data_IF_658350348831
#
_entry.id   IF_658350348831
#
_cell.length_a   1.000
_cell.length_b   1.000
_cell.length_c   1.000
_cell.angle_alpha   90.00
_cell.angle_beta   90.00
_cell.angle_gamma   90.00
#
_symmetry.space_group_name_H-M   'P 1'
#
loop_
_entity.id
_entity.type
_entity.pdbx_description
1 polymer ?
#
# COMPACT_ATOMS: atom_id res chain seq x y z
N UNK A 1 20.21 43.63 4.90
CA UNK A 1 19.98 43.11 4.35
C UNK A 1 20.37 41.55 5.38
N UNK A 2 19.19 40.82 5.90
CA UNK A 2 20.17 39.90 6.80
C UNK A 2 20.27 38.74 6.27
N UNK A 3 21.24 37.84 6.84
CA UNK A 3 22.26 36.74 6.11
C UNK A 3 21.73 35.60 6.84
N UNK A 4 20.14 35.65 7.34
CA UNK A 4 19.53 34.31 7.98
C UNK A 4 18.87 33.88 6.39
N UNK A 5 19.40 32.54 6.53
CA UNK A 5 18.48 31.37 5.32
C UNK A 5 18.03 29.96 5.89
N UNK A 6 17.25 29.47 5.38
CA UNK A 6 17.24 28.18 5.93
C UNK A 6 17.94 26.81 5.43
N UNK A 7 18.19 25.88 5.13
CA UNK A 7 18.87 24.85 5.36
C UNK A 7 17.50 23.42 5.51
N UNK A 8 17.75 22.89 4.03
CA UNK A 8 16.18 21.98 4.36
C UNK A 8 16.87 20.61 3.80
N UNK A 9 16.97 19.73 4.75
CA UNK A 9 18.29 18.65 4.42
C UNK A 9 16.45 17.36 4.10
N UNK A 10 16.53 16.73 3.21
CA UNK A 10 15.41 15.86 3.06
C UNK A 10 16.02 14.24 2.32
N UNK A 11 15.39 13.61 2.55
CA UNK A 11 15.60 11.94 1.30
C UNK A 11 14.03 11.20 1.50
N UNK A 12 14.01 10.25 1.06
CA UNK A 12 13.31 9.54 0.26
C UNK A 12 13.45 8.33 1.14
N UNK A 13 12.11 8.14 1.62
CA UNK A 13 12.10 6.69 2.71
C UNK A 13 12.83 5.62 1.86
N UNK A 14 13.07 5.21 2.88
CA UNK A 14 13.77 3.50 2.71
C UNK A 14 15.25 3.87 1.72
N UNK A 15 15.88 5.33 1.85
CA UNK A 15 16.97 5.64 0.86
C UNK A 15 18.14 5.72 2.01
N UNK A 16 19.30 5.29 1.82
CA UNK A 16 20.66 6.13 2.60
C UNK A 16 21.12 7.40 2.17
N UNK A 17 20.49 8.14 1.23
CA UNK A 17 20.68 9.53 0.41
C UNK A 17 19.89 10.43 0.80
N UNK A 18 20.95 11.32 1.65
CA UNK A 18 20.47 12.68 1.64
C UNK A 18 20.58 13.21 0.87
N UNK A 19 19.51 14.78 0.74
CA UNK A 19 19.52 15.92 -0.24
C UNK A 19 19.64 16.82 0.46
N UNK A 20 20.33 17.85 -0.09
CA UNK A 20 19.81 19.32 0.96
C UNK A 20 19.73 20.68 -0.15
N UNK A 21 18.91 21.49 0.63
CA UNK A 21 18.46 22.66 -0.46
C UNK A 21 18.89 23.62 0.59
N UNK A 22 18.91 25.31 0.08
CA UNK A 22 19.06 25.98 0.90
C UNK A 22 17.59 26.98 0.62
N UNK A 23 16.98 27.64 1.10
CA UNK A 23 16.29 28.59 1.11
C UNK A 23 16.58 30.41 2.05
N UNK A 24 16.24 31.18 0.81
CA UNK A 24 16.39 32.72 1.76
C UNK A 24 15.02 33.11 2.22
N UNK A 25 13.88 32.72 2.14
CA UNK A 25 12.77 32.58 2.71
C UNK A 25 12.46 31.54 4.03
N UNK A 26 11.46 31.81 4.36
CA UNK A 26 10.76 30.71 5.71
C UNK A 26 9.94 29.67 5.29
N UNK A 27 9.43 30.35 3.47
CA UNK A 27 8.96 29.04 2.63
C UNK A 27 9.92 28.94 1.63
N UNK A 28 9.49 27.88 1.51
CA UNK A 28 10.33 27.19 0.22
C UNK A 28 9.47 25.70 -0.25
N UNK A 29 9.83 25.99 -1.37
CA UNK A 29 9.03 24.49 -2.45
C UNK A 29 10.19 23.86 -3.11
N UNK A 30 10.57 22.83 -2.75
CA UNK A 30 11.46 21.60 -3.20
C UNK A 30 10.90 20.75 -4.25
N UNK A 31 11.30 21.16 -5.16
CA UNK A 31 11.55 20.50 -6.67
C UNK A 31 12.65 19.06 -7.05
N UNK A 32 11.76 18.27 -7.85
CA UNK A 32 12.53 17.41 -8.12
C UNK A 32 12.30 16.34 -7.36
N UNK A 33 11.56 16.30 -6.88
CA UNK A 33 11.04 15.00 -6.03
C UNK A 33 10.21 13.73 -6.53
N UNK A 34 10.25 12.49 -6.52
CA UNK A 34 9.65 11.28 -7.40
C UNK A 34 8.00 11.50 -6.78
N UNK A 35 7.46 11.44 -7.79
CA UNK A 35 6.21 11.25 -7.62
C UNK A 35 5.78 10.01 -7.21
N UNK A 36 4.77 10.09 -6.04
CA UNK A 36 3.79 9.17 -5.14
C UNK A 36 5.66 8.18 -4.01
N UNK A 37 6.20 8.90 -4.03
CA UNK A 37 7.49 8.56 -3.10
C UNK A 37 7.63 9.72 -1.70
N UNK A 38 7.62 8.63 -0.81
CA UNK A 38 7.49 9.38 0.71
C UNK A 38 8.69 9.95 1.02
N UNK A 39 8.76 11.63 1.60
CA UNK A 39 10.07 11.94 2.01
C UNK A 39 10.08 12.34 3.64
N UNK A 40 10.72 12.31 4.09
CA UNK A 40 11.15 12.85 5.18
C UNK A 40 11.96 14.08 5.39
N UNK A 41 11.47 15.59 5.60
CA UNK A 41 12.56 16.73 6.36
C UNK A 41 12.44 17.50 6.90
N UNK A 42 13.77 17.67 7.25
CA UNK A 42 14.47 18.21 8.74
C UNK A 42 14.85 19.74 8.35
N UNK A 43 14.59 20.80 8.90
CA UNK A 43 15.22 22.18 8.63
C UNK A 43 15.84 22.82 9.74
N UNK A 44 16.97 23.21 9.41
CA UNK A 44 17.62 24.51 10.50
C UNK A 44 17.97 25.88 9.94
N UNK A 45 17.90 26.42 10.87
CA UNK A 45 18.17 28.04 10.77
C UNK A 45 19.70 27.89 10.00
N UNK A 46 19.92 28.81 8.94
CA UNK A 46 21.39 28.52 8.63
C UNK A 46 22.27 30.19 7.84
N UNK A 47 23.36 30.25 8.78
CA UNK A 47 23.59 31.91 8.36
C UNK A 47 25.62 31.54 8.31
N UNK A 48 24.92 32.06 6.34
CA UNK A 48 26.34 31.70 5.67
C UNK A 48 27.50 31.71 6.16
N UNK A 49 28.05 33.88 6.52
CA UNK A 49 28.65 34.17 7.16
C UNK A 49 29.46 33.72 8.47
N UNK A 50 28.59 33.01 9.27
CA UNK A 50 29.08 32.25 10.08
C UNK A 50 30.26 31.18 10.05
N UNK A 51 31.35 30.87 11.13
CA UNK A 51 32.46 29.92 10.89
C UNK A 51 31.37 28.64 10.48
N UNK A 52 32.41 27.44 9.48
CA UNK A 52 31.22 26.80 9.56
C UNK A 52 30.53 25.42 10.33
N UNK A 53 31.19 25.68 11.72
CA UNK A 53 30.73 24.85 12.64
C UNK A 53 29.87 25.45 13.25
N UNK A 54 29.68 26.66 13.44
CA UNK A 54 28.04 27.59 13.60
C UNK A 54 27.37 27.85 12.68
N UNK A 55 27.44 27.43 11.74
CA UNK A 55 26.63 27.97 10.68
C UNK A 55 25.16 27.22 10.75
N UNK A 56 24.70 26.64 10.77
CA UNK A 56 23.59 26.24 11.56
C UNK A 56 23.01 25.82 12.95
N UNK A 57 21.89 26.45 13.31
CA UNK A 57 21.46 25.83 14.14
C UNK A 57 20.86 24.69 14.41
N UNK A 58 19.83 24.44 15.45
CA UNK A 58 19.51 23.09 16.01
C UNK A 58 18.62 22.83 14.66
N UNK A 59 18.75 21.66 14.24
CA UNK A 59 17.58 20.77 13.32
C UNK A 59 16.30 20.73 14.03
N UNK A 60 15.30 20.83 13.13
CA UNK A 60 14.15 20.65 13.21
C UNK A 60 13.67 19.47 13.85
N UNK A 61 12.44 18.57 14.57
CA UNK A 61 11.75 17.52 14.45
C UNK A 61 11.97 17.56 12.92
N UNK A 62 11.85 15.71 12.86
CA UNK A 62 11.93 15.49 11.42
C UNK A 62 9.91 15.43 11.22
N UNK A 63 9.99 15.78 9.86
CA UNK A 63 8.98 15.48 9.40
C UNK A 63 8.62 14.55 8.27
N UNK A 64 7.82 13.74 8.34
CA UNK A 64 7.59 12.69 7.16
C UNK A 64 6.19 12.79 5.93
N UNK A 65 6.09 13.07 5.00
CA UNK A 65 4.74 13.06 4.02
C UNK A 65 5.10 11.55 2.84
N UNK A 66 4.23 10.98 3.30
CA UNK A 66 3.82 9.67 2.59
C UNK A 66 3.19 10.29 1.30
N UNK A 67 4.00 9.71 0.34
CA UNK A 67 3.30 9.46 -0.96
C UNK A 67 2.12 9.17 -1.12
N UNK A 68 1.19 9.02 -2.38
CA UNK A 68 0.55 8.52 -2.54
C UNK A 68 0.71 7.30 -3.43
N UNK A 69 1.30 6.33 -2.95
CA UNK A 69 1.69 4.99 -3.65
C UNK A 69 0.17 4.67 -3.66
N UNK A 70 -0.31 4.56 -5.05
CA UNK A 70 -1.52 3.82 -5.43
C UNK A 70 -1.32 2.32 -4.62
N UNK A 71 -2.39 2.14 -4.05
CA UNK A 71 -2.02 0.81 -3.51
C UNK A 71 -2.00 -0.54 -4.25
N UNK A 72 -2.12 -0.24 -5.09
CA UNK A 72 -1.71 -1.35 -6.20
C UNK A 72 -0.13 -1.54 -6.42
N UNK A 73 0.72 -0.63 -6.11
CA UNK A 73 1.88 -0.65 -6.25
C UNK A 73 2.92 -1.14 -5.67
N UNK A 74 2.64 -1.24 -4.00
CA UNK A 74 3.06 -1.52 -2.97
C UNK A 74 3.07 -3.04 -2.70
N UNK A 75 2.24 -3.63 -2.83
CA UNK A 75 1.91 -4.97 -3.15
C UNK A 75 3.43 -6.02 -3.62
N UNK A 76 3.96 -6.29 -2.80
CA UNK A 76 5.11 -7.48 -3.12
C UNK A 76 4.49 -8.90 -4.18
N UNK A 77 5.34 -8.88 -5.25
CA UNK A 77 5.15 -9.81 -6.08
C UNK A 77 4.45 -11.21 -5.42
N UNK A 78 5.18 -11.26 -4.14
CA UNK A 78 4.20 -12.24 -3.33
C UNK A 78 2.68 -12.21 -2.47
N UNK A 79 2.53 -11.28 -2.81
CA UNK A 79 1.43 -11.30 -2.52
C UNK A 79 0.24 -11.09 -3.63
N UNK A 80 0.93 -10.61 -4.51
CA UNK A 80 -0.18 -10.94 -5.78
C UNK A 80 -0.07 -12.04 -6.27
N UNK A 81 1.00 -13.14 -6.19
CA UNK A 81 0.98 -14.83 -6.20
C UNK A 81 -0.36 -15.01 -5.04
N UNK A 82 -0.13 -15.10 -3.58
CA UNK A 82 -1.32 -14.84 -2.37
C UNK A 82 -2.61 -15.42 -3.14
N UNK A 83 -2.87 -13.70 -3.31
CA UNK A 83 -4.42 -13.83 -4.13
C UNK A 83 -4.71 -14.19 -4.84
N UNK A 84 -3.83 -14.92 -6.13
CA UNK A 84 -4.54 -15.35 -7.11
C UNK A 84 -4.33 -16.96 -6.86
N UNK A 85 -3.95 -17.25 -6.19
CA UNK A 85 -4.04 -18.93 -5.21
C UNK A 85 -5.25 -19.65 -4.07
N UNK A 86 -5.31 -18.09 -3.90
CA UNK A 86 -6.56 -17.73 -2.85
C UNK A 86 -8.23 -17.94 -3.36
N UNK A 87 -7.92 -16.87 -4.85
CA UNK A 87 -8.92 -16.88 -5.35
C UNK A 87 -9.18 -18.11 -6.04
N UNK A 88 -8.47 -18.95 -6.73
CA UNK A 88 -8.31 -20.19 -7.58
C UNK A 88 -9.16 -20.87 -6.75
N UNK A 89 -8.51 -20.93 -5.63
CA UNK A 89 -8.79 -22.28 -4.45
C UNK A 89 -10.53 -22.19 -4.25
N UNK A 90 -10.66 -21.23 -3.73
CA UNK A 90 -12.38 -20.48 -3.64
C UNK A 90 -13.26 -20.79 -4.39
N UNK A 91 -12.49 -20.92 -5.50
CA UNK A 91 -13.74 -20.71 -7.05
C UNK A 91 -13.55 -22.53 -6.87
N UNK A 92 -12.62 -23.08 -7.16
CA UNK A 92 -12.89 -24.37 -7.25
C UNK A 92 -13.77 -25.42 -5.64
N UNK A 93 -13.51 -24.78 -4.56
CA UNK A 93 -14.35 -25.34 -3.83
C UNK A 93 -15.65 -25.29 -3.78
N UNK A 94 -16.35 -23.78 -4.21
CA UNK A 94 -17.58 -23.32 -4.69
C UNK A 94 -18.12 -24.23 -5.41
N UNK A 95 -17.54 -24.66 -7.40
CA UNK A 95 -17.86 -25.41 -8.16
C UNK A 95 -18.57 -26.60 -7.71
N UNK A 96 -17.50 -26.95 -6.59
CA UNK A 96 -17.40 -28.91 -6.01
C UNK A 96 -18.84 -28.70 -5.21
N UNK A 97 -18.72 -27.84 -4.40
CA UNK A 97 -19.76 -27.63 -3.51
C UNK A 97 -21.37 -27.30 -4.03
N UNK A 98 -21.43 -26.44 -5.60
CA UNK A 98 -22.22 -26.74 -6.04
C UNK A 98 -22.79 -27.81 -6.98
N UNK A 99 -22.06 -28.28 -7.44
CA UNK A 99 -22.33 -29.63 -8.03
C UNK A 99 -22.55 -30.71 -7.08
N UNK A 100 -21.95 -30.91 -5.80
CA UNK A 100 -22.42 -31.91 -4.91
C UNK A 100 -23.82 -31.87 -4.56
N UNK A 101 -24.32 -30.11 -4.61
CA UNK A 101 -25.59 -29.96 -3.79
C UNK A 101 -26.54 -29.85 -4.64
N UNK A 102 -26.20 -29.96 -6.26
CA UNK A 102 -27.36 -29.96 -6.93
C UNK A 102 -27.58 -31.00 -7.58
N UNK A 103 -26.20 -32.18 -7.39
CA UNK A 103 -26.44 -33.74 -7.46
C UNK A 103 -26.95 -34.02 -6.72
N UNK A 104 -26.81 -34.08 -5.02
CA UNK A 104 -27.57 -34.56 -3.96
C UNK A 104 -29.14 -34.03 -3.90
N UNK A 105 -29.55 -32.63 -4.52
CA UNK A 105 -31.17 -32.33 -4.84
C UNK A 105 -31.78 -32.93 -5.64
N UNK A 106 -31.23 -33.01 -7.27
CA UNK A 106 -31.63 -34.21 -7.97
C UNK A 106 -31.71 -35.52 -7.59
N UNK A 107 -30.84 -36.19 -7.06
CA UNK A 107 -30.92 -37.30 -6.08
C UNK A 107 -32.13 -37.65 -5.61
N UNK A 108 -32.22 -36.85 -4.24
CA UNK A 108 -33.41 -36.40 -3.74
C UNK A 108 -35.13 -36.58 -4.55
N UNK A 109 -34.94 -36.09 -5.24
CA UNK A 109 -36.09 -35.45 -6.33
C UNK A 109 -36.49 -37.14 -6.89
N UNK A 110 -35.72 -37.68 -7.49
CA UNK A 110 -36.26 -38.97 -8.39
C UNK A 110 -35.84 -40.14 -7.26
N UNK A 111 -35.67 -39.97 -5.82
CA UNK A 111 -35.87 -40.98 -4.68
C UNK A 111 -37.52 -41.19 -4.83
N UNK A 112 -38.05 -39.66 -4.53
CA UNK A 112 -39.93 -39.51 -4.82
C UNK A 112 -40.14 -39.96 -5.39
N UNK A 113 -40.01 -40.17 -6.52
CA UNK A 113 -40.68 -40.87 -7.42
C UNK A 113 -40.78 -42.03 -7.57
N UNK A 114 -40.22 -42.76 -7.02
CA UNK A 114 -40.64 -44.71 -6.72
C UNK A 114 -41.14 -44.82 -5.44
N UNK A 115 -41.87 -44.76 -5.01
CA UNK A 115 -42.66 -45.27 -4.41
C UNK A 115 -44.20 -46.53 -4.77
N UNK A 116 -43.97 -47.68 -4.00
CA UNK A 116 -44.69 -48.98 -5.23
C UNK A 116 -46.53 -48.36 -5.12
N UNK A 117 -46.69 -48.29 -6.04
CA UNK A 117 -48.08 -49.04 -6.11
C UNK A 117 -48.00 -50.71 -6.82
N UNK A 118 -48.11 -51.34 -5.45
CA UNK A 118 -48.55 -52.67 -5.85
C UNK A 118 -49.92 -52.59 -5.28
N UNK A 119 -50.51 -52.93 -6.42
CA UNK A 119 -51.98 -52.97 -6.01
C UNK A 119 -52.41 -54.41 -6.84
N UNK A 120 -53.29 -55.57 -6.61
CA UNK A 120 -53.43 -56.61 -6.98
C UNK A 120 -54.60 -56.99 -7.20
N UNK A 121 -54.89 -58.24 -7.98
CA UNK A 121 -56.19 -58.10 -8.89
C UNK A 121 -57.70 -58.40 -8.72
N UNK A 122 -58.66 -57.81 -8.73
CA UNK A 122 -59.57 -58.66 -9.60
C UNK A 122 -60.34 -58.52 -10.84
#
# INVERSE_FOLDING_TARGET
KSDLKYKILYYKSGSTRERESVSDSSTATVSGLDAGQSYCFMVAAYIPSRAKAKQHGAWSTQLCKQGDTDLMQDLSPGAWAGIIFISLTVIIITVITLTVFCCRRNRQRNTTLQTPQSSAPI
#
